data_IF_436419024380
#
_entry.id   IF_436419024380
#
_cell.length_a   1.000
_cell.length_b   1.000
_cell.length_c   1.000
_cell.angle_alpha   90.00
_cell.angle_beta   90.00
_cell.angle_gamma   90.00
#
_symmetry.space_group_name_H-M   'P 1'
#
loop_
_entity.id
_entity.type
_entity.pdbx_description
1 polymer ?
#
# COMPACT_ATOMS: atom_id res chain seq x y z
N UNK A 1 -10.83 21.15 -10.04
CA UNK A 1 -11.63 19.57 -9.70
C UNK A 1 -12.65 19.15 -9.97
N UNK A 2 -12.78 17.85 -11.09
CA UNK A 2 -13.81 17.75 -11.17
C UNK A 2 -15.03 17.04 -10.07
N UNK A 3 -15.94 17.35 -9.80
CA UNK A 3 -16.57 17.55 -8.75
C UNK A 3 -17.83 16.30 -9.15
N UNK A 4 -17.81 15.26 -9.95
CA UNK A 4 -18.92 14.01 -10.58
C UNK A 4 -19.04 13.21 -9.13
N UNK A 5 -17.56 12.71 -8.55
CA UNK A 5 -17.96 11.53 -7.44
C UNK A 5 -18.30 12.16 -6.11
N UNK A 6 -18.48 13.84 -6.00
CA UNK A 6 -18.72 14.66 -4.69
C UNK A 6 -20.16 13.92 -4.32
N UNK A 7 -19.89 13.45 -3.72
CA UNK A 7 -21.51 12.26 -2.62
C UNK A 7 -21.39 11.11 -2.67
N UNK A 8 -20.78 10.48 -3.57
CA UNK A 8 -20.44 9.13 -3.78
C UNK A 8 -19.34 8.66 -3.22
N UNK A 9 -18.68 8.81 -2.09
CA UNK A 9 -17.62 8.58 -1.13
C UNK A 9 -16.09 9.10 -1.45
N UNK A 10 -16.19 10.11 -2.37
CA UNK A 10 -14.46 10.80 -2.73
C UNK A 10 -14.23 11.65 -2.13
N UNK A 11 -13.40 12.17 -1.21
CA UNK A 11 -12.57 12.32 -0.27
C UNK A 11 -11.63 13.49 -0.13
N UNK A 12 -11.05 14.37 0.22
CA UNK A 12 -10.08 14.92 -0.20
C UNK A 12 -9.09 14.25 0.50
N UNK A 13 -7.44 13.70 0.35
CA UNK A 13 -6.54 13.24 0.75
C UNK A 13 -5.10 13.83 0.01
N UNK A 14 -4.13 13.22 0.85
CA UNK A 14 -3.24 13.95 0.82
C UNK A 14 -2.18 13.51 0.40
N UNK A 15 -1.57 13.38 -0.79
CA UNK A 15 -0.55 12.81 -1.95
C UNK A 15 0.84 13.37 -1.12
N UNK A 16 1.81 13.10 -0.15
CA UNK A 16 2.80 13.34 0.38
C UNK A 16 3.83 13.38 -0.93
N UNK A 17 4.01 12.76 -1.59
CA UNK A 17 5.05 12.86 -2.36
C UNK A 17 5.06 13.72 -3.30
N UNK A 18 3.87 14.39 -4.11
CA UNK A 18 3.31 15.30 -4.75
C UNK A 18 2.74 17.07 -4.27
N UNK A 19 3.38 17.00 -3.06
CA UNK A 19 2.53 17.73 -1.83
C UNK A 19 1.68 18.36 -1.80
N UNK A 20 0.73 17.89 -2.51
CA UNK A 20 -0.48 17.99 -3.31
C UNK A 20 -2.15 17.33 -2.21
N UNK A 21 -2.80 17.92 -2.42
CA UNK A 21 -4.43 17.63 -1.97
C UNK A 21 -5.52 17.41 -2.90
N UNK A 22 -5.56 16.29 -3.02
CA UNK A 22 -6.63 16.25 -3.92
C UNK A 22 -8.29 15.21 -3.49
N UNK A 23 -9.02 15.95 -4.42
CA UNK A 23 -10.68 15.32 -3.87
C UNK A 23 -10.57 13.71 -4.68
N UNK A 24 -10.80 12.31 -4.43
CA UNK A 24 -10.59 11.57 -5.32
C UNK A 24 -10.65 10.11 -4.13
N UNK A 25 -10.10 9.05 -4.82
CA UNK A 25 -9.90 7.52 -4.55
C UNK A 25 -8.77 7.05 -4.11
N UNK A 26 -8.24 6.35 -4.21
CA UNK A 26 -6.78 5.65 -4.06
C UNK A 26 -7.55 4.06 -4.51
N UNK A 27 -6.52 3.31 -5.14
CA UNK A 27 -6.60 2.10 -5.69
C UNK A 27 -5.39 1.28 -4.87
N UNK A 28 -5.92 0.06 -4.52
CA UNK A 28 -4.49 -0.36 -3.62
C UNK A 28 -5.02 -1.85 -4.82
N UNK A 29 -3.60 -2.30 -5.53
CA UNK A 29 -3.43 -3.78 -5.93
C UNK A 29 -3.07 -4.63 -5.21
N UNK A 30 -2.67 -5.63 -5.29
CA UNK A 30 -2.24 -7.25 -5.06
C UNK A 30 -1.82 -7.89 -6.50
N UNK A 31 -0.64 -7.91 -6.77
CA UNK A 31 -0.22 -8.64 -8.10
C UNK A 31 0.99 -9.56 -7.76
N UNK A 32 1.54 -10.34 -8.02
CA UNK A 32 2.61 -11.41 -8.21
C UNK A 32 3.74 -10.93 -8.68
N UNK A 33 5.01 -11.08 -8.48
CA UNK A 33 5.94 -10.59 -9.21
C UNK A 33 5.94 -10.60 -10.12
N UNK A 34 5.46 -11.70 -10.99
CA UNK A 34 5.37 -11.46 -12.18
C UNK A 34 4.44 -10.72 -13.11
N UNK A 35 3.67 -10.06 -12.45
CA UNK A 35 2.92 -9.08 -12.88
C UNK A 35 1.29 -9.37 -12.93
N UNK A 36 1.16 -10.62 -12.42
CA UNK A 36 -0.30 -10.86 -12.51
C UNK A 36 -1.38 -9.86 -11.22
N UNK A 37 -2.57 -9.53 -11.67
CA UNK A 37 -3.00 -8.75 -10.83
C UNK A 37 -4.18 -9.88 -9.94
N UNK A 38 -4.29 -10.25 -9.03
CA UNK A 38 -4.37 -11.01 -7.77
C UNK A 38 -5.64 -10.78 -7.24
N UNK A 39 -5.49 -9.21 -6.89
CA UNK A 39 -6.71 -8.55 -5.74
C UNK A 39 -6.73 -7.42 -5.77
N UNK A 40 -7.75 -6.08 -6.13
CA UNK A 40 -7.92 -5.03 -6.02
C UNK A 40 -9.07 -4.20 -5.18
N UNK A 41 -9.02 -3.04 -4.45
CA UNK A 41 -9.81 -2.42 -3.77
C UNK A 41 -9.07 -1.01 -3.75
N UNK A 42 -10.70 0.10 -3.64
CA UNK A 42 -10.62 1.40 -3.51
C UNK A 42 -11.60 1.42 -2.88
N UNK A 43 -10.51 2.70 -1.96
CA UNK A 43 -10.72 3.51 -1.02
C UNK A 43 -10.64 4.34 -1.19
N UNK A 44 -11.59 5.52 -0.02
CA UNK A 44 -11.68 6.80 -0.16
C UNK A 44 -10.32 7.64 0.01
N UNK A 45 -10.24 9.40 -0.78
CA UNK A 45 -8.45 9.77 -0.72
C UNK A 45 -7.87 9.46 0.68
N UNK A 46 -8.74 9.65 1.98
CA UNK A 46 -8.51 10.38 3.22
C UNK A 46 -8.25 8.94 4.18
N UNK A 47 -8.44 7.57 3.44
CA UNK A 47 -8.43 6.14 3.96
C UNK A 47 -6.71 6.07 4.10
N UNK A 48 -6.09 5.78 5.43
CA UNK A 48 -5.02 4.76 5.56
C UNK A 48 -5.00 3.99 4.78
N UNK A 49 -3.49 4.06 4.17
CA UNK A 49 -3.24 2.32 2.89
C UNK A 49 -3.32 1.19 4.11
N UNK A 50 -3.03 1.14 5.06
CA UNK A 50 -2.85 0.37 5.89
C UNK A 50 -4.05 -0.50 6.59
N UNK A 51 -5.57 0.44 6.25
CA UNK A 51 -6.62 -0.26 6.66
C UNK A 51 -6.88 -1.18 5.27
N UNK A 52 -6.72 -0.41 4.06
CA UNK A 52 -7.03 -1.43 2.81
C UNK A 52 -6.12 -2.18 3.07
N UNK A 53 -4.65 -3.04 3.39
CA UNK A 53 -4.19 -4.06 3.84
C UNK A 53 -5.08 -4.65 3.99
N UNK A 54 -5.84 -4.73 5.03
CA UNK A 54 -6.60 -5.42 5.98
C UNK A 54 -8.00 -6.42 4.72
N UNK A 55 -8.42 -5.34 4.12
CA UNK A 55 -9.65 -5.82 2.94
C UNK A 55 -8.66 -6.73 1.72
N UNK A 56 -7.72 -6.06 1.15
CA UNK A 56 -6.77 -6.70 -0.17
C UNK A 56 -6.29 -7.81 0.28
N UNK A 57 -5.94 -7.93 1.63
CA UNK A 57 -5.20 -9.49 2.07
C UNK A 57 -6.44 -10.23 2.60
N UNK A 58 -7.90 -10.15 2.19
CA UNK A 58 -8.78 -10.59 3.11
C UNK A 58 -8.37 -12.30 3.19
N UNK A 59 -8.54 -12.88 1.98
CA UNK A 59 -8.40 -14.43 0.93
C UNK A 59 -7.19 -15.11 1.60
N UNK A 60 -5.98 -14.34 1.86
CA UNK A 60 -4.38 -14.36 1.65
C UNK A 60 -3.91 -14.92 3.10
N UNK A 61 -3.31 -15.99 3.36
CA UNK A 61 -2.14 -16.28 4.50
C UNK A 61 -0.96 -16.80 4.26
N UNK A 62 0.03 -16.83 5.05
CA UNK A 62 1.65 -17.00 4.76
C UNK A 62 1.87 -16.90 3.74
N UNK A 63 2.08 -15.38 3.17
CA UNK A 63 2.60 -14.85 1.89
C UNK A 63 3.55 -13.76 2.41
N UNK A 64 4.20 -13.71 1.85
CA UNK A 64 5.29 -12.61 1.66
C UNK A 64 4.93 -11.50 0.75
N UNK A 65 5.35 -9.89 1.01
CA UNK A 65 4.36 -8.77 0.11
C UNK A 65 5.54 -7.83 -0.02
N UNK A 66 5.39 -6.71 -0.79
CA UNK A 66 6.33 -5.90 -0.94
C UNK A 66 5.50 -4.63 -0.97
N UNK A 67 5.20 -3.91 -0.19
CA UNK A 67 4.16 -2.44 0.03
C UNK A 67 5.27 -1.10 -0.45
N UNK A 68 4.30 -0.15 -0.39
CA UNK A 68 4.73 1.18 -0.84
C UNK A 68 5.18 1.64 0.95
N UNK A 69 5.19 2.91 0.61
CA UNK A 69 5.88 3.55 2.39
C UNK A 69 4.38 4.21 2.82
N UNK A 70 3.18 3.75 2.23
CA UNK A 70 2.21 4.39 2.90
C UNK A 70 1.75 3.18 4.18
N UNK A 71 2.35 1.59 3.19
CA UNK A 71 1.93 1.23 4.34
C UNK A 71 3.30 0.48 5.39
N UNK A 72 4.32 1.63 6.30
CA UNK A 72 5.13 1.95 7.16
C UNK A 72 3.96 1.50 8.44
N UNK A 73 4.70 0.43 9.04
CA UNK A 73 3.77 0.43 10.66
C UNK A 73 4.31 -0.74 11.17
N UNK A 74 5.08 -0.61 12.43
CA UNK A 74 5.53 -1.82 13.40
C UNK A 74 4.25 -2.54 13.81
N UNK A 75 3.02 -2.25 14.75
CA UNK A 75 2.15 -2.50 15.05
C UNK A 75 1.08 -3.10 13.56
N UNK A 76 1.67 -2.28 12.30
CA UNK A 76 0.44 -2.86 11.40
C UNK A 76 0.97 -4.85 10.93
N UNK A 77 2.23 -4.18 10.92
CA UNK A 77 3.23 -5.33 10.48
C UNK A 77 2.87 -6.42 11.44
N UNK A 78 3.53 -6.34 12.60
CA UNK A 78 3.73 -6.93 13.85
C UNK A 78 1.66 -7.99 13.62
N UNK A 79 0.75 -7.12 13.48
CA UNK A 79 -0.76 -7.69 13.66
C UNK A 79 -0.75 -8.19 12.60
N UNK A 80 -0.51 -8.07 11.31
CA UNK A 80 -0.48 -8.64 9.93
C UNK A 80 0.28 -9.88 10.27
N UNK A 81 1.07 -10.39 10.92
CA UNK A 81 2.44 -11.65 11.07
C UNK A 81 1.34 -12.23 11.66
N UNK A 82 0.88 -12.15 12.91
CA UNK A 82 0.41 -12.88 13.45
C UNK A 82 -0.82 -13.26 13.21
N UNK A 83 -1.78 -12.56 13.06
CA UNK A 83 -3.62 -12.78 12.82
C UNK A 83 -3.72 -13.75 10.97
N UNK A 84 -2.39 -13.13 10.00
CA UNK A 84 -2.47 -14.24 8.66
C UNK A 84 -1.22 -14.80 8.07
N UNK A 85 -0.25 -14.72 9.24
CA UNK A 85 1.38 -15.17 8.84
C UNK A 85 1.99 -14.27 7.49
N UNK A 86 1.34 -13.10 7.41
CA UNK A 86 1.89 -12.48 6.42
C UNK A 86 2.71 -11.83 6.75
N UNK A 87 3.81 -11.76 5.64
CA UNK A 87 5.08 -10.79 6.25
C UNK A 87 5.13 -9.71 4.53
N UNK A 88 4.73 -8.55 5.59
CA UNK A 88 4.91 -7.46 4.38
C UNK A 88 5.65 -6.56 5.10
N UNK A 89 6.66 -6.49 3.35
CA UNK A 89 7.73 -5.74 3.82
C UNK A 89 7.59 -3.98 2.87
N UNK A 90 7.12 -3.11 3.71
CA UNK A 90 6.97 -1.99 3.05
C UNK A 90 8.46 -1.01 2.61
N UNK A 91 8.76 -0.62 1.32
CA UNK A 91 9.29 0.11 1.16
C UNK A 91 10.00 1.36 2.23
N UNK A 92 11.10 1.51 2.38
CA UNK A 92 11.84 2.10 3.65
C UNK A 92 11.99 3.45 2.81
N UNK A 93 11.98 4.55 4.09
CA UNK A 93 12.22 5.34 3.71
C UNK A 93 13.82 5.74 3.64
N UNK A 94 14.55 6.92 2.46
CA UNK A 94 15.94 7.10 2.33
C UNK A 94 16.30 6.78 3.08
N UNK A 95 15.66 7.87 4.31
CA UNK A 95 17.16 8.47 5.67
C UNK A 95 16.60 6.89 6.70
N UNK A 96 16.32 6.01 6.86
CA UNK A 96 15.97 4.87 7.42
C UNK A 96 17.18 3.73 7.70
N UNK A 97 17.60 3.47 8.97
CA UNK A 97 18.49 2.95 9.22
C UNK A 97 19.00 1.51 8.74
N UNK A 98 18.07 1.06 8.36
CA UNK A 98 17.62 -0.23 8.15
C UNK A 98 17.46 -0.18 6.68
N UNK A 99 17.82 -0.66 5.65
CA UNK A 99 17.27 -0.79 4.30
C UNK A 99 17.60 -1.70 3.64
N UNK A 100 16.43 -2.27 2.60
CA UNK A 100 16.59 -3.67 1.75
C UNK A 100 17.97 -3.57 1.51
N UNK A 101 18.68 -4.82 0.86
CA UNK A 101 19.95 -4.74 -0.09
C UNK A 101 19.74 -4.03 -1.14
N UNK A 102 20.60 -3.36 -1.90
CA UNK A 102 20.45 -2.70 -3.17
C UNK A 102 19.73 -3.74 -4.25
N UNK A 103 20.17 -4.98 -4.56
CA UNK A 103 19.96 -5.32 -5.30
C UNK A 103 18.43 -5.89 -5.08
N UNK A 104 17.76 -6.64 -3.96
CA UNK A 104 16.44 -6.32 -3.66
C UNK A 104 15.39 -5.12 -4.43
N UNK A 105 16.08 -3.51 -3.92
CA UNK A 105 15.64 -2.29 -4.21
C UNK A 105 15.44 -2.46 -5.76
N UNK A 106 16.41 -2.51 -6.08
CA UNK A 106 16.53 -2.36 -7.40
C UNK A 106 15.43 -3.60 -8.65
N UNK A 107 15.03 -4.31 -8.02
CA UNK A 107 13.97 -5.86 -8.70
C UNK A 107 12.70 -5.31 -8.18
N UNK A 108 12.69 -4.26 -6.90
CA UNK A 108 11.19 -3.98 -6.35
C UNK A 108 10.98 -3.03 -7.43
N UNK A 109 12.27 -1.94 -7.91
CA UNK A 109 12.00 -0.71 -8.80
C UNK A 109 11.90 -1.20 -10.49
N UNK A 110 12.44 -2.27 -10.82
CA UNK A 110 12.17 -2.66 -12.38
C UNK A 110 10.98 -3.00 -12.44
N UNK A 111 9.90 -3.52 -11.42
CA UNK A 111 8.44 -4.46 -11.87
C UNK A 111 7.68 -2.82 -11.40
N UNK A 112 8.13 -2.03 -11.29
CA UNK A 112 7.27 -0.64 -10.67
C UNK A 112 7.56 -0.28 -12.42
#
# INVERSE_FOLDING_TARGET
FHKTFKGFGATYGKCASKKETYLGYKLHMLATIDGFITDAIITSANIDDRAAAWDLTRNYSSITMFGDKGYIGDDFTAALKVEKDIDILPLQRSRSKVQFPKELRQSIFRLR
#
